data_IF_829029253865
#
_entry.id   IF_829029253865
#
_cell.length_a   1.000
_cell.length_b   1.000
_cell.length_c   1.000
_cell.angle_alpha   90.00
_cell.angle_beta   90.00
_cell.angle_gamma   90.00
#
_symmetry.space_group_name_H-M   'P 1'
#
loop_
_entity.id
_entity.type
_entity.pdbx_description
1 polymer ?
#
# COMPACT_ATOMS: atom_id res chain seq x y z
N UNK A 1 29.41 -2.61 46.62
CA UNK A 1 30.84 -2.15 46.43
C UNK A 1 30.41 -0.89 45.46
N UNK A 2 31.05 0.51 46.09
CA UNK A 2 30.81 1.39 45.20
C UNK A 2 31.88 1.20 43.46
N UNK A 3 30.92 1.18 42.65
CA UNK A 3 31.43 1.17 41.43
C UNK A 3 32.65 2.31 41.18
N UNK A 4 33.24 3.08 41.47
CA UNK A 4 34.10 4.53 41.36
C UNK A 4 35.24 4.27 42.45
N UNK A 5 35.35 3.54 43.52
CA UNK A 5 36.53 3.32 44.24
C UNK A 5 36.66 2.21 44.91
N UNK A 6 35.97 0.99 44.17
CA UNK A 6 36.04 -0.76 44.95
C UNK A 6 35.70 -0.64 46.19
N UNK A 7 35.24 0.13 46.86
CA UNK A 7 35.25 -0.09 48.18
C UNK A 7 33.74 -0.34 48.65
N UNK A 8 33.49 -1.25 49.65
CA UNK A 8 32.03 -1.78 50.36
C UNK A 8 31.31 -0.81 50.77
N UNK A 9 30.26 -0.49 50.42
CA UNK A 9 29.90 0.42 50.88
C UNK A 9 28.70 0.14 52.47
N UNK A 10 29.22 0.88 53.15
CA UNK A 10 28.08 1.11 54.35
C UNK A 10 26.87 1.29 54.70
N UNK A 11 26.06 0.19 53.52
CA UNK A 11 24.60 0.72 53.59
C UNK A 11 23.60 -0.17 53.40
N UNK A 12 22.51 -0.38 53.54
CA UNK A 12 21.81 -1.53 53.62
C UNK A 12 20.72 -1.37 52.31
N UNK A 13 20.66 -2.25 51.72
CA UNK A 13 20.03 -2.04 50.44
C UNK A 13 18.79 -3.12 50.24
N UNK A 14 17.71 -2.31 50.31
CA UNK A 14 16.37 -3.44 50.52
C UNK A 14 16.12 -4.31 49.13
N UNK A 15 15.88 -5.22 49.49
CA UNK A 15 15.70 -5.80 48.55
C UNK A 15 13.75 -7.18 48.84
N UNK A 16 13.21 -7.30 48.20
CA UNK A 16 12.05 -7.95 48.70
C UNK A 16 11.21 -8.18 47.10
N UNK A 17 9.24 -8.86 47.78
CA UNK A 17 8.94 -8.81 46.55
C UNK A 17 8.25 -7.66 46.62
N UNK A 18 8.18 -7.01 45.26
CA UNK A 18 7.31 -5.81 45.42
C UNK A 18 5.63 -5.92 44.42
N UNK A 19 4.43 -5.34 45.34
CA UNK A 19 3.64 -5.82 44.63
C UNK A 19 3.04 -4.54 43.77
N UNK A 20 2.88 -5.19 42.69
CA UNK A 20 2.28 -4.17 41.42
C UNK A 20 1.37 -5.19 40.37
N UNK A 21 0.16 -4.22 40.15
CA UNK A 21 -0.71 -4.46 39.02
C UNK A 21 -0.52 -3.78 38.27
N UNK A 22 -1.86 -4.30 36.54
CA UNK A 22 -1.90 -4.07 35.85
C UNK A 22 -3.20 -3.06 35.54
N UNK A 23 -3.39 -2.18 35.27
CA UNK A 23 -4.56 -1.55 35.92
C UNK A 23 -5.70 -1.14 34.56
N UNK A 24 -5.10 -0.40 33.59
CA UNK A 24 -6.11 -0.04 32.67
C UNK A 24 -5.71 -0.88 31.08
N UNK A 25 -4.62 -1.63 30.90
CA UNK A 25 -4.52 -2.37 29.52
C UNK A 25 -5.19 -3.44 29.34
N UNK A 26 -6.16 -3.52 28.97
CA UNK A 26 -7.10 -4.80 28.90
C UNK A 26 -6.91 -4.95 27.26
N UNK A 27 -7.03 -6.61 27.29
CA UNK A 27 -6.82 -7.04 25.78
C UNK A 27 -8.03 -6.36 24.96
N UNK A 28 -9.25 -6.44 25.13
CA UNK A 28 -10.25 -6.26 24.84
C UNK A 28 -9.99 -4.22 24.19
N UNK A 29 -9.59 -4.12 24.57
CA UNK A 29 -9.08 -2.27 24.35
C UNK A 29 -7.66 -2.13 23.34
N UNK A 30 -7.02 -3.62 22.95
CA UNK A 30 -6.30 -3.62 22.08
C UNK A 30 -6.24 -4.42 20.79
N UNK A 31 -6.75 -5.28 21.20
CA UNK A 31 -7.69 -6.46 20.04
C UNK A 31 -7.92 -5.75 18.80
N UNK A 32 -7.53 -5.69 17.75
CA UNK A 32 -8.17 -5.69 16.35
C UNK A 32 -7.56 -6.39 15.34
N UNK A 33 -9.28 -6.43 14.41
CA UNK A 33 -9.17 -7.58 13.25
C UNK A 33 -9.88 -6.68 11.93
N UNK A 34 -9.35 -6.77 10.87
CA UNK A 34 -10.08 -6.22 9.87
C UNK A 34 -10.14 -7.48 8.91
N UNK A 35 -11.36 -7.33 7.94
CA UNK A 35 -11.32 -7.86 6.51
C UNK A 35 -11.43 -6.91 5.62
N UNK A 36 -12.64 -6.60 5.37
CA UNK A 36 -13.09 -5.39 4.53
C UNK A 36 -13.66 -3.99 5.53
N UNK A 37 -13.59 -3.02 5.46
CA UNK A 37 -13.91 -1.53 5.75
C UNK A 37 -13.47 -0.32 5.21
N UNK A 38 -13.72 0.63 5.79
CA UNK A 38 -13.76 1.89 5.22
C UNK A 38 -12.27 2.15 4.83
N UNK A 39 -12.57 2.63 3.60
CA UNK A 39 -11.09 3.33 2.38
C UNK A 39 -11.32 4.89 2.71
N UNK A 40 -10.20 5.37 2.91
CA UNK A 40 -9.24 6.59 2.14
C UNK A 40 -10.20 7.65 1.13
N UNK A 41 -11.02 8.37 0.76
CA UNK A 41 -11.53 9.13 -0.29
C UNK A 41 -10.28 9.50 -1.44
N UNK A 42 -9.07 9.88 -0.86
CA UNK A 42 -7.77 10.20 -2.09
C UNK A 42 -7.22 9.26 -2.60
N UNK A 43 -6.82 8.18 -2.01
CA UNK A 43 -6.37 6.90 -2.18
C UNK A 43 -6.97 5.51 -2.61
N UNK A 44 -7.75 5.53 -1.95
CA UNK A 44 -8.75 4.55 -1.91
C UNK A 44 -7.75 2.90 -0.93
N UNK A 45 -6.93 3.65 -0.33
CA UNK A 45 -6.74 2.76 0.58
C UNK A 45 -7.41 2.50 1.85
N UNK A 46 -7.01 1.28 3.09
CA UNK A 46 -7.65 1.15 3.67
C UNK A 46 -7.35 1.99 4.86
N UNK A 47 -8.30 2.90 5.69
CA UNK A 47 -7.93 3.96 6.75
C UNK A 47 -6.95 3.22 7.67
N UNK A 48 -6.09 4.03 8.57
CA UNK A 48 -5.41 3.46 9.69
C UNK A 48 -6.15 3.76 10.47
N UNK A 49 -5.87 3.12 12.11
CA UNK A 49 -6.21 3.50 13.05
C UNK A 49 -7.20 2.13 13.79
N UNK A 50 -7.21 1.56 14.84
CA UNK A 50 -8.55 0.45 15.23
C UNK A 50 -9.85 1.54 16.00
N UNK A 51 -9.32 2.84 16.12
CA UNK A 51 -11.01 3.63 15.93
C UNK A 51 -11.73 3.38 14.82
N UNK A 52 -11.41 3.41 13.59
CA UNK A 52 -11.69 4.13 12.57
C UNK A 52 -12.41 2.91 11.73
N UNK A 53 -11.82 1.43 12.27
CA UNK A 53 -12.03 -0.08 11.79
C UNK A 53 -10.59 0.24 10.44
N UNK A 54 -9.65 0.24 10.60
CA UNK A 54 -8.55 0.97 10.12
C UNK A 54 -7.86 -0.53 9.41
N UNK A 55 -6.90 -0.92 8.53
CA UNK A 55 -6.14 -1.72 8.09
C UNK A 55 -5.00 -1.67 9.06
N UNK A 56 -4.33 -3.28 9.04
CA UNK A 56 -2.77 -3.25 9.60
C UNK A 56 -1.54 -2.61 8.52
N UNK A 57 -0.48 -1.88 8.84
CA UNK A 57 0.17 -1.65 7.98
C UNK A 57 1.20 -2.71 7.37
N UNK A 58 1.51 -3.14 6.50
CA UNK A 58 2.98 -4.04 6.05
C UNK A 58 3.90 -3.08 5.99
N UNK A 59 4.94 -2.81 6.84
CA UNK A 59 6.07 -2.04 6.56
C UNK A 59 7.22 -2.43 5.32
N UNK A 60 8.21 -1.48 5.10
CA UNK A 60 8.94 -2.29 4.45
C UNK A 60 9.63 -3.27 5.41
N UNK A 61 10.21 -3.12 5.68
CA UNK A 61 10.79 -4.52 6.83
C UNK A 61 10.34 -5.82 6.62
N UNK A 62 9.02 -6.05 7.12
CA UNK A 62 7.78 -7.20 6.67
C UNK A 62 7.94 -7.47 5.23
N UNK A 63 8.17 -6.06 4.19
CA UNK A 63 7.95 -6.54 2.81
C UNK A 63 9.10 -6.71 2.63
N UNK A 64 10.26 -6.75 3.05
CA UNK A 64 11.83 -7.27 2.25
C UNK A 64 11.66 -8.90 2.92
N UNK A 65 11.47 -9.45 4.62
CA UNK A 65 10.87 -10.69 4.43
C UNK A 65 10.54 -11.34 3.21
N UNK A 66 9.13 -10.78 3.11
CA UNK A 66 8.47 -11.83 2.06
C UNK A 66 9.51 -11.49 0.64
N UNK A 67 10.02 -11.12 0.45
CA UNK A 67 10.89 -11.16 -0.80
C UNK A 67 12.00 -11.92 -0.89
N UNK A 68 12.41 -11.90 0.36
CA UNK A 68 13.73 -12.75 0.85
C UNK A 68 12.99 -14.59 0.40
N UNK A 69 12.13 -14.68 1.04
CA UNK A 69 11.13 -15.64 1.12
C UNK A 69 10.51 -15.85 -0.19
N UNK A 70 10.88 -15.54 -1.18
CA UNK A 70 10.26 -15.77 -2.72
C UNK A 70 8.79 -15.72 -3.15
N UNK A 71 8.05 -14.94 -1.67
CA UNK A 71 6.63 -14.95 -1.56
C UNK A 71 5.66 -13.85 -2.93
N UNK A 72 6.12 -13.96 -3.91
CA UNK A 72 5.88 -12.79 -4.84
C UNK A 72 4.14 -12.48 -5.14
N UNK A 73 3.93 -13.92 -5.20
CA UNK A 73 1.97 -13.58 -5.42
C UNK A 73 1.57 -13.29 -4.40
N UNK A 74 1.87 -14.03 -2.83
CA UNK A 74 1.44 -13.58 -2.04
C UNK A 74 1.22 -11.69 -1.51
N UNK A 75 2.31 -11.17 -1.61
CA UNK A 75 2.74 -9.79 -1.79
C UNK A 75 1.53 -9.01 -2.59
N UNK A 76 1.88 -9.51 -4.15
CA UNK A 76 0.81 -9.06 -5.26
C UNK A 76 -0.45 -9.16 -4.41
N UNK A 77 -0.39 -10.30 -3.72
CA UNK A 77 -2.72 -10.18 -3.29
C UNK A 77 -2.54 -8.89 -2.16
N UNK A 78 -1.55 -9.04 -1.00
CA UNK A 78 -1.83 -8.41 -0.11
C UNK A 78 -1.70 -6.63 -0.39
N UNK A 79 -0.72 -6.35 -1.22
CA UNK A 79 -0.68 -4.99 -1.83
C UNK A 79 -1.35 -4.31 -2.69
N UNK A 80 -1.77 -5.64 -3.63
CA UNK A 80 -3.12 -4.66 -4.46
C UNK A 80 -3.96 -5.55 -4.40
N UNK A 81 -4.55 -7.01 -4.00
CA UNK A 81 -6.26 -7.13 -4.07
C UNK A 81 -6.97 -6.65 -2.88
N UNK A 82 -6.32 -7.15 -1.73
CA UNK A 82 -7.22 -6.59 -0.18
C UNK A 82 -6.58 -4.96 -0.18
N UNK A 83 -5.97 -4.35 -0.90
CA UNK A 83 -6.03 -3.46 -0.46
C UNK A 83 -6.64 -2.29 -1.77
N UNK A 84 -6.14 -1.70 -2.74
CA UNK A 84 -6.79 -1.24 -3.97
C UNK A 84 -6.32 -1.18 -4.51
N UNK A 85 -6.72 -2.61 -5.37
CA UNK A 85 -7.20 -3.10 -6.43
C UNK A 85 -7.98 -2.31 -7.48
N UNK A 86 -8.03 -1.73 -8.98
CA UNK A 86 -8.32 -1.08 -9.69
C UNK A 86 -8.11 -1.79 -11.09
N UNK A 87 -9.21 -1.33 -11.92
CA UNK A 87 -8.94 -1.50 -13.66
C UNK A 87 -8.73 -0.09 -14.32
N UNK A 88 -7.93 0.14 -14.82
CA UNK A 88 -7.48 1.31 -15.54
C UNK A 88 -7.80 0.97 -17.07
N UNK A 89 -7.62 1.43 -17.88
CA UNK A 89 -7.56 1.44 -19.58
C UNK A 89 -6.67 1.95 -20.00
N UNK A 90 -5.68 1.51 -21.05
CA UNK A 90 -4.85 2.42 -21.32
C UNK A 90 -4.63 2.11 -22.87
N UNK A 91 -4.27 3.31 -23.75
CA UNK A 91 -4.21 3.16 -25.12
C UNK A 91 -2.32 2.57 -25.90
N UNK A 92 -2.85 1.66 -26.34
CA UNK A 92 -1.62 0.75 -26.58
C UNK A 92 -0.60 1.67 -27.43
N UNK A 93 -1.12 2.40 -27.77
CA UNK A 93 -0.52 3.46 -28.99
C UNK A 93 0.59 4.39 -27.87
N UNK A 94 -0.42 5.53 -27.65
CA UNK A 94 0.97 6.22 -26.68
C UNK A 94 0.63 6.08 -24.93
N UNK A 95 0.25 4.75 -24.59
CA UNK A 95 0.72 4.68 -23.34
C UNK A 95 -0.20 5.35 -22.29
N UNK A 96 -1.29 6.40 -22.56
CA UNK A 96 -1.78 7.21 -21.46
C UNK A 96 -3.66 6.99 -21.62
N UNK A 97 -3.87 6.76 -19.97
CA UNK A 97 -4.98 6.48 -19.68
C UNK A 97 -6.30 6.91 -20.97
N UNK A 98 -7.18 5.82 -21.02
CA UNK A 98 -8.35 6.02 -21.93
C UNK A 98 -9.46 6.42 -20.93
N UNK A 99 -9.92 7.51 -21.55
CA UNK A 99 -11.39 7.75 -20.64
C UNK A 99 -12.68 6.86 -21.09
N UNK A 100 -13.35 6.60 -20.44
CA UNK A 100 -14.82 5.78 -20.77
C UNK A 100 -15.74 7.07 -20.62
N UNK A 101 -16.47 6.78 -22.19
CA UNK A 101 -17.06 7.91 -22.87
C UNK A 101 -18.92 7.65 -22.15
N UNK A 102 -19.42 8.56 -21.39
CA UNK A 102 -20.12 8.99 -20.07
C UNK A 102 -21.46 7.74 -20.62
N UNK A 103 -22.08 7.79 -22.24
CA UNK A 103 -23.27 7.68 -22.81
C UNK A 103 -23.28 5.85 -23.25
N UNK A 104 -21.90 5.40 -23.11
CA UNK A 104 -21.46 4.54 -23.78
C UNK A 104 -20.44 3.33 -23.14
N UNK A 105 -20.39 2.29 -23.50
CA UNK A 105 -20.11 0.93 -22.53
C UNK A 105 -18.36 0.71 -23.60
N UNK A 106 -18.01 2.03 -24.03
CA UNK A 106 -16.18 1.88 -24.74
C UNK A 106 -15.44 3.01 -24.03
N UNK A 107 -14.30 3.14 -24.07
CA UNK A 107 -12.97 3.77 -23.75
C UNK A 107 -12.64 4.23 -24.86
N UNK A 108 -12.45 5.59 -24.88
CA UNK A 108 -11.90 6.54 -26.03
C UNK A 108 -10.49 7.07 -25.72
N UNK A 109 -9.40 7.15 -26.57
CA UNK A 109 -7.83 7.80 -26.03
C UNK A 109 -7.93 9.45 -26.98
N UNK A 110 -8.26 10.41 -26.34
CA UNK A 110 -8.79 11.65 -26.82
C UNK A 110 -7.24 11.98 -27.42
N UNK A 111 -6.26 11.70 -27.32
CA UNK A 111 -4.88 12.17 -27.91
C UNK A 111 -4.16 11.70 -29.23
N UNK A 112 -4.88 10.08 -29.57
CA UNK A 112 -4.84 9.03 -30.70
C UNK A 112 -5.67 9.38 -31.24
N UNK A 113 -7.39 9.93 -31.29
CA UNK A 113 -8.94 9.41 -31.37
C UNK A 113 -9.26 8.27 -31.90
N UNK A 114 -8.54 7.31 -30.54
CA UNK A 114 -8.75 5.74 -30.73
C UNK A 114 -9.60 5.25 -29.77
N UNK A 115 -10.71 4.36 -30.30
CA UNK A 115 -11.16 3.62 -29.57
C UNK A 115 -11.04 1.46 -29.26
N UNK A 116 -9.92 1.36 -30.66
CA UNK A 116 -10.07 0.07 -30.44
C UNK A 116 -8.65 -0.98 -30.18
N UNK A 117 -7.91 0.29 -30.11
CA UNK A 117 -6.73 -0.26 -29.33
C UNK A 117 -6.12 0.05 -27.96
N UNK A 118 -6.83 -0.31 -27.10
CA UNK A 118 -6.98 -0.33 -25.50
C UNK A 118 -6.86 -0.90 -24.83
N UNK A 119 -5.54 -1.82 -23.89
CA UNK A 119 -5.85 -2.13 -23.39
C UNK A 119 -6.49 -2.04 -21.77
N UNK A 120 -6.89 -3.52 -21.03
CA UNK A 120 -7.19 -3.10 -19.56
C UNK A 120 -6.03 -3.46 -18.66
N UNK A 121 -5.68 -3.06 -17.66
CA UNK A 121 -4.60 -2.97 -17.12
C UNK A 121 -5.24 -3.17 -15.74
N UNK A 122 -4.72 -4.11 -14.96
CA UNK A 122 -5.17 -3.88 -13.55
C UNK A 122 -3.42 -3.54 -12.26
N UNK A 123 -3.96 -2.30 -11.35
CA UNK A 123 -3.05 -2.10 -10.80
C UNK A 123 -3.81 -1.39 -9.71
N UNK A 124 -2.71 -1.03 -8.53
CA UNK A 124 -3.25 -0.59 -7.10
C UNK A 124 -3.83 1.48 -7.58
N UNK A 125 -4.86 1.55 -7.02
CA UNK A 125 -5.59 2.70 -7.15
C UNK A 125 -4.41 4.20 -7.10
N UNK A 126 -3.27 3.67 -5.58
CA UNK A 126 -2.45 4.96 -5.44
C UNK A 126 -1.33 5.02 -6.40
N UNK A 127 -1.26 3.99 -7.54
CA UNK A 127 -0.35 3.89 -8.86
C UNK A 127 -0.93 4.94 -9.80
N UNK A 128 -2.20 4.54 -9.73
CA UNK A 128 -2.82 5.79 -10.76
C UNK A 128 -2.81 6.62 -10.21
N UNK A 129 -3.02 6.64 -9.34
CA UNK A 129 -3.20 8.63 -8.38
C UNK A 129 -1.72 8.83 -8.74
N UNK A 130 -0.47 8.40 -8.35
CA UNK A 130 0.53 8.65 -8.77
C UNK A 130 0.92 9.52 -9.98
N UNK A 131 0.64 8.27 -11.07
CA UNK A 131 0.45 9.01 -12.54
C UNK A 131 -0.07 10.17 -12.56
N UNK A 132 -1.62 10.54 -12.64
CA UNK A 132 -2.08 11.79 -12.84
C UNK A 132 -1.26 12.57 -11.73
N UNK A 133 -0.99 12.62 -10.93
CA UNK A 133 0.23 13.69 -9.97
C UNK A 133 1.55 13.96 -10.76
N UNK A 134 2.14 12.91 -11.34
CA UNK A 134 3.05 13.21 -11.93
C UNK A 134 2.66 13.66 -13.73
N UNK A 135 1.58 13.39 -14.69
CA UNK A 135 1.06 14.11 -15.48
C UNK A 135 0.90 15.85 -14.84
N UNK A 136 0.97 15.94 -13.80
CA UNK A 136 -0.05 17.53 -13.91
C UNK A 136 1.82 17.95 -13.47
N UNK A 137 2.60 17.67 -13.44
CA UNK A 137 3.84 18.81 -13.40
C UNK A 137 4.38 18.50 -14.81
N UNK A 138 3.55 18.30 -15.65
CA UNK A 138 4.24 18.39 -17.33
C UNK A 138 5.32 16.40 -17.42
N UNK A 139 5.39 15.84 -16.76
CA UNK A 139 5.57 14.64 -16.61
C UNK A 139 5.06 13.54 -17.05
N UNK A 140 4.90 13.15 -18.15
CA UNK A 140 4.10 12.25 -19.14
C UNK A 140 4.63 10.64 -18.99
N UNK A 141 3.97 9.64 -17.52
CA UNK A 141 4.57 8.43 -17.52
C UNK A 141 3.24 7.64 -18.61
N UNK A 142 4.20 6.92 -19.39
CA UNK A 142 3.89 6.18 -20.41
C UNK A 142 3.85 4.09 -20.09
N UNK A 143 2.95 3.85 -19.75
CA UNK A 143 2.52 2.26 -19.40
C UNK A 143 2.53 1.89 -20.61
N UNK A 144 3.35 0.80 -20.94
CA UNK A 144 3.89 -0.22 -22.56
C UNK A 144 2.67 -1.69 -21.98
N UNK A 145 1.71 -1.73 -22.84
CA UNK A 145 1.31 -3.05 -22.74
C UNK A 145 1.68 -4.34 -23.33
N UNK A 146 1.58 -5.43 -23.63
CA UNK A 146 2.18 -6.52 -24.12
C UNK A 146 1.76 -6.18 -25.58
N UNK A 147 0.72 -5.93 -25.77
CA UNK A 147 0.37 -5.42 -27.56
C UNK A 147 1.05 -4.49 -28.38
N UNK A 148 1.46 -3.03 -27.48
CA UNK A 148 2.52 -2.19 -27.68
C UNK A 148 3.72 -2.44 -27.72
N UNK A 149 4.45 -3.46 -27.41
CA UNK A 149 5.80 -4.00 -26.99
C UNK A 149 5.64 -5.04 -28.68
N UNK A 150 4.69 -5.82 -28.96
CA UNK A 150 4.62 -6.66 -30.08
C UNK A 150 4.93 -5.82 -31.59
N UNK A 151 3.59 -4.98 -31.21
CA UNK A 151 3.85 -3.93 -32.46
C UNK A 151 4.72 -3.03 -32.68
N UNK A 152 5.72 -2.43 -31.65
CA UNK A 152 7.08 -1.95 -31.97
C UNK A 152 8.34 -2.79 -32.67
N UNK A 153 7.91 -4.39 -32.83
CA UNK A 153 9.18 -5.05 -32.93
C UNK A 153 8.60 -5.45 -34.67
N UNK A 154 7.62 -4.88 -34.95
CA UNK A 154 7.63 -5.04 -36.33
C UNK A 154 7.54 -3.99 -37.71
#
# INVERSE_FOLDING_TARGET
YCGITGKKMQAEIFIGPTYYMRLKHMVLDKVHSRSIGPRQALTRQPLEGRSRDGGLKIGEMEKDAMVAHGLGQFLKERMMETSDITKVHVCDECGRFASKVFDKDYYYCQGCNNSTKISAVTMPYACKLMFQEITSVNILPRIRTKQSVYESNV
#
